data_IF_785576025309
#
_entry.id   IF_785576025309
#
_cell.length_a   1.000
_cell.length_b   1.000
_cell.length_c   1.000
_cell.angle_alpha   90.00
_cell.angle_beta   90.00
_cell.angle_gamma   90.00
#
_symmetry.space_group_name_H-M   'P 1'
#
loop_
_entity.id
_entity.type
_entity.pdbx_description
1 polymer ?
#
# COMPACT_ATOMS: atom_id res chain seq x y z
N UNK A 1 14.29 34.00 8.24
CA UNK A 1 13.53 33.17 7.42
C UNK A 1 13.81 32.65 6.64
N UNK A 2 14.34 32.86 5.14
CA UNK A 2 15.22 31.94 4.21
C UNK A 2 16.10 30.30 4.69
N UNK A 3 17.02 31.20 5.70
CA UNK A 3 17.97 30.44 6.37
C UNK A 3 16.79 28.86 7.60
N UNK A 4 16.32 29.10 8.23
CA UNK A 4 15.16 28.78 8.94
C UNK A 4 14.33 27.65 8.12
N UNK A 5 13.92 27.80 7.41
CA UNK A 5 13.13 26.84 6.53
C UNK A 5 14.55 26.21 5.38
N UNK A 6 15.80 26.34 5.09
CA UNK A 6 16.82 25.61 4.37
C UNK A 6 17.05 24.28 5.60
N UNK A 7 17.42 24.94 7.11
CA UNK A 7 17.58 24.47 8.17
C UNK A 7 16.65 22.68 8.39
N UNK A 8 15.03 23.49 8.40
CA UNK A 8 13.80 22.47 8.83
C UNK A 8 13.74 21.54 7.68
N UNK A 9 14.08 21.76 6.05
CA UNK A 9 14.36 20.64 5.57
C UNK A 9 15.56 19.74 5.66
N UNK A 10 16.52 20.19 5.43
CA UNK A 10 18.06 19.64 6.05
C UNK A 10 17.61 18.69 7.15
N UNK A 11 16.61 18.95 8.42
CA UNK A 11 16.35 18.38 9.32
C UNK A 11 15.34 17.21 8.80
N UNK A 12 14.41 17.59 8.22
CA UNK A 12 13.23 16.57 7.75
C UNK A 12 13.70 15.34 6.81
N UNK A 13 14.75 16.21 5.78
CA UNK A 13 15.91 14.93 5.24
C UNK A 13 16.52 13.93 5.98
N UNK A 14 17.34 14.54 7.32
CA UNK A 14 18.22 13.37 7.88
C UNK A 14 17.23 12.68 8.73
N UNK A 15 16.02 12.77 9.22
CA UNK A 15 15.02 12.04 9.96
C UNK A 15 14.39 11.39 9.25
N UNK A 16 14.34 11.85 7.94
CA UNK A 16 13.35 10.49 6.77
C UNK A 16 14.49 9.62 6.53
N UNK A 17 15.54 9.84 6.38
CA UNK A 17 17.08 9.31 5.70
C UNK A 17 17.22 7.76 6.93
N UNK A 18 16.93 8.05 8.24
CA UNK A 18 16.86 7.72 9.24
C UNK A 18 15.88 6.39 9.62
N UNK A 19 14.29 6.92 9.36
CA UNK A 19 13.58 6.05 9.45
C UNK A 19 13.81 5.18 7.94
N UNK A 20 13.83 5.87 7.34
CA UNK A 20 13.95 4.79 5.47
C UNK A 20 15.11 3.95 5.81
N UNK A 21 16.13 4.15 6.82
CA UNK A 21 16.75 2.64 6.71
C UNK A 21 16.43 2.26 8.23
N UNK A 22 15.74 2.28 9.00
CA UNK A 22 15.00 1.56 9.99
C UNK A 22 13.88 0.31 9.24
N UNK A 23 12.95 1.45 8.37
CA UNK A 23 12.22 0.24 7.64
C UNK A 23 13.33 -0.97 6.74
N UNK A 24 14.17 -0.69 6.14
CA UNK A 24 14.69 -1.83 5.56
C UNK A 24 15.47 -2.53 6.20
N UNK A 25 15.82 -2.27 7.64
CA UNK A 25 16.51 -3.27 8.57
C UNK A 25 15.26 -4.12 9.01
N UNK A 26 14.13 -3.41 9.25
CA UNK A 26 12.94 -4.48 9.76
C UNK A 26 11.80 -4.79 8.73
N UNK A 27 12.12 -5.71 7.66
CA UNK A 27 11.28 -6.09 6.55
C UNK A 27 10.16 -6.76 7.01
N UNK A 28 10.37 -7.39 8.40
CA UNK A 28 9.33 -8.11 8.51
C UNK A 28 8.03 -7.56 8.57
N UNK A 29 7.77 -6.04 9.36
CA UNK A 29 6.67 -4.79 9.14
C UNK A 29 5.93 -4.99 7.98
N UNK A 30 6.68 -4.89 7.00
CA UNK A 30 6.26 -4.62 5.88
C UNK A 30 5.74 -5.76 5.08
N UNK A 31 6.23 -7.18 5.21
CA UNK A 31 5.82 -8.43 4.97
C UNK A 31 4.53 -8.91 6.01
N UNK A 32 4.36 -8.34 6.93
CA UNK A 32 3.06 -8.82 7.29
C UNK A 32 1.96 -7.76 7.10
N UNK A 33 2.15 -6.37 6.79
CA UNK A 33 1.04 -5.53 6.70
C UNK A 33 1.05 -5.58 5.13
N UNK A 34 2.02 -5.90 4.11
CA UNK A 34 1.05 -6.77 2.79
C UNK A 34 0.53 -7.74 2.66
N UNK A 35 0.75 -8.61 3.40
CA UNK A 35 -0.23 -9.98 3.28
C UNK A 35 -1.39 -9.83 4.10
N UNK A 36 -2.07 -9.06 4.51
CA UNK A 36 -3.43 -8.79 4.63
C UNK A 36 -4.16 -7.97 3.56
N UNK A 37 -3.88 -7.54 3.00
CA UNK A 37 -4.17 -6.87 1.65
C UNK A 37 -3.78 -7.81 0.59
N UNK A 38 -3.26 -8.38 0.43
CA UNK A 38 -2.82 -9.06 -0.54
C UNK A 38 -4.05 -10.74 -0.51
N UNK A 39 -4.07 -10.87 0.89
CA UNK A 39 -5.17 -12.21 1.13
C UNK A 39 -6.05 -11.98 0.44
N UNK A 40 -6.68 -10.27 0.97
CA UNK A 40 -8.19 -10.42 0.80
C UNK A 40 -8.12 -9.81 -0.87
N UNK A 41 -6.87 -9.32 -1.24
CA UNK A 41 -7.02 -9.34 -2.90
C UNK A 41 -7.69 -10.67 -4.16
N UNK A 42 -6.71 -11.86 -2.99
CA UNK A 42 -6.62 -13.18 -3.57
C UNK A 42 -8.53 -13.53 -3.43
N UNK A 43 -8.23 -13.20 -2.13
CA UNK A 43 -10.10 -13.83 -1.70
C UNK A 43 -10.59 -13.44 -3.04
N UNK A 44 -11.13 -11.96 -2.97
CA UNK A 44 -11.74 -10.93 -3.64
C UNK A 44 -12.14 -11.74 -5.56
N UNK A 45 -10.71 -11.75 -5.62
CA UNK A 45 -10.57 -11.81 -7.18
C UNK A 45 -11.00 -13.68 -7.50
N UNK A 46 -10.46 -14.45 -6.82
CA UNK A 46 -10.59 -15.88 -7.08
C UNK A 46 -11.69 -16.53 -6.56
N UNK A 47 -12.45 -16.23 -5.31
CA UNK A 47 -13.96 -16.29 -4.77
C UNK A 47 -15.12 -15.15 -4.95
N UNK A 48 -14.63 -14.27 -5.37
CA UNK A 48 -15.37 -13.36 -5.78
C UNK A 48 -15.82 -12.76 -7.01
N UNK A 49 -14.68 -12.46 -7.93
CA UNK A 49 -14.06 -12.54 -9.70
C UNK A 49 -14.80 -13.80 -9.84
N UNK A 50 -14.57 -14.69 -9.60
CA UNK A 50 -15.02 -16.31 -10.35
C UNK A 50 -16.57 -16.23 -10.57
N UNK A 51 -17.24 -15.83 -8.94
CA UNK A 51 -18.79 -15.91 -9.33
C UNK A 51 -19.26 -14.84 -9.87
N UNK A 52 -18.94 -13.30 -10.21
CA UNK A 52 -19.04 -12.62 -10.46
C UNK A 52 -18.77 -12.29 -12.33
N UNK A 53 -17.91 -13.06 -13.10
CA UNK A 53 -17.45 -13.13 -13.87
C UNK A 53 -18.19 -13.79 -14.89
N UNK A 54 -19.29 -14.55 -13.72
CA UNK A 54 -20.16 -15.19 -15.03
C UNK A 54 -21.61 -14.14 -15.02
N UNK A 55 -21.71 -13.31 -14.15
CA UNK A 55 -23.06 -12.70 -14.06
C UNK A 55 -22.40 -11.42 -14.86
N UNK A 56 -20.97 -10.69 -15.30
CA UNK A 56 -20.90 -9.47 -16.41
C UNK A 56 -20.08 -10.01 -17.59
N UNK A 57 -20.56 -10.44 -18.49
CA UNK A 57 -19.71 -11.07 -19.78
C UNK A 57 -18.35 -9.81 -20.46
N UNK A 58 -17.73 -9.58 -20.50
CA UNK A 58 -16.94 -8.74 -21.09
C UNK A 58 -15.88 -7.52 -20.00
N UNK A 59 -16.24 -7.67 -18.41
CA UNK A 59 -15.92 -6.84 -17.26
C UNK A 59 -15.21 -7.51 -16.52
N UNK A 60 -13.80 -7.30 -16.39
CA UNK A 60 -12.93 -7.89 -15.55
C UNK A 60 -12.86 -7.57 -13.92
N UNK A 61 -13.74 -8.15 -13.47
CA UNK A 61 -14.03 -7.98 -11.80
C UNK A 61 -12.92 -6.89 -11.25
N UNK A 62 -11.75 -7.74 -11.48
CA UNK A 62 -10.47 -7.30 -10.88
C UNK A 62 -10.16 -5.75 -11.01
N UNK A 63 -10.39 -5.23 -12.41
CA UNK A 63 -10.09 -3.81 -12.31
C UNK A 63 -10.75 -2.79 -11.61
N UNK A 64 -11.94 -3.72 -10.85
CA UNK A 64 -12.50 -2.77 -10.03
C UNK A 64 -12.01 -2.80 -8.90
N UNK A 65 -11.75 -3.56 -8.42
CA UNK A 65 -11.43 -3.81 -6.64
C UNK A 65 -9.51 -3.94 -6.40
N UNK A 66 -8.88 -3.74 -7.45
CA UNK A 66 -7.72 -3.59 -7.69
C UNK A 66 -7.21 -2.04 -6.91
N UNK A 67 -7.89 -1.03 -7.13
CA UNK A 67 -7.87 0.41 -6.81
C UNK A 67 -8.04 0.78 -5.55
N UNK A 68 -9.02 -0.01 -4.65
CA UNK A 68 -10.03 -0.23 -3.49
C UNK A 68 -8.48 -0.49 -2.68
N UNK A 69 -7.75 -1.65 -3.08
CA UNK A 69 -7.50 -2.47 -1.97
C UNK A 69 -6.11 -1.60 -2.06
N UNK A 70 -5.67 -0.92 -3.36
CA UNK A 70 -4.28 -0.32 -3.10
C UNK A 70 -4.47 1.48 -2.07
N UNK A 71 -5.70 1.57 -2.04
CA UNK A 71 -5.71 2.86 -1.29
C UNK A 71 -6.11 1.93 0.01
N UNK A 72 -6.48 1.18 0.30
CA UNK A 72 -6.68 0.29 1.75
C UNK A 72 -5.33 0.00 2.29
N UNK A 73 -4.53 -0.21 1.22
CA UNK A 73 -3.08 -0.74 1.86
C UNK A 73 -2.25 0.42 2.24
N UNK A 74 -1.99 1.89 1.32
CA UNK A 74 -1.77 2.87 1.86
C UNK A 74 -2.07 3.67 2.50
N UNK A 75 -3.41 3.50 3.06
CA UNK A 75 -3.72 4.06 4.49
C UNK A 75 -3.56 3.29 5.77
N UNK A 76 -3.74 1.94 5.75
CA UNK A 76 -3.25 0.70 6.82
C UNK A 76 -1.56 0.71 7.19
N UNK A 77 -1.32 1.11 5.58
CA UNK A 77 0.66 0.53 5.60
C UNK A 77 1.52 1.59 6.23
N UNK A 78 0.85 2.25 7.12
CA UNK A 78 1.84 3.45 8.42
C UNK A 78 1.86 3.08 9.72
#
# INVERSE_FOLDING_TARGET
>A
MLSTIRMSVSDVLAITKRNLMRFRRTPQILVFSSIQPIMFLVLFNYVFGGAIGVATPGVSYINFLLPGIMAQSALFGS
#
